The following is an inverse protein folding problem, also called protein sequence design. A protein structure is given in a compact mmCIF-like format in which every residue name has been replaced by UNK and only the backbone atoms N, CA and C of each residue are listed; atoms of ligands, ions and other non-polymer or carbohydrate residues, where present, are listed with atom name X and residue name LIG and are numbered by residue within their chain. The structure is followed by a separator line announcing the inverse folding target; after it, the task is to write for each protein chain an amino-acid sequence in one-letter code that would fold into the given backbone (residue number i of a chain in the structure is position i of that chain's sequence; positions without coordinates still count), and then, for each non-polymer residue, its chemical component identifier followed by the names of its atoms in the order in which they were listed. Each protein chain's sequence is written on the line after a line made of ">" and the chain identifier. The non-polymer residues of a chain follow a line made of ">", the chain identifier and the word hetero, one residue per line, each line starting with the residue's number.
data_IF_883063044575
#
_entry.id   IF_883063044575
#
_cell.length_a   1.000
_cell.length_b   1.000
_cell.length_c   1.000
_cell.angle_alpha   90.00
_cell.angle_beta   90.00
_cell.angle_gamma   90.00
#
_symmetry.space_group_name_H-M   'P 1'
#
loop_
_entity.id
_entity.type
_entity.pdbx_description
1 polymer ?
#
# COMPACT_ATOMS: atom_id res chain seq x y z
N UNK A 1 19.41 11.29 -0.36
CA UNK A 1 18.54 10.30 0.33
C UNK A 1 16.74 10.55 -0.03
N UNK A 2 16.61 11.40 -0.47
CA UNK A 2 14.85 12.11 -0.69
C UNK A 2 14.43 11.85 -2.20
N UNK A 3 15.86 11.92 -3.08
CA UNK A 3 15.08 12.21 -4.80
C UNK A 3 14.88 10.45 -5.19
N UNK A 4 14.49 9.76 -4.40
CA UNK A 4 14.24 8.80 -5.30
C UNK A 4 12.88 7.70 -5.04
N UNK A 5 12.21 8.66 -4.33
CA UNK A 5 11.04 7.94 -3.79
C UNK A 5 9.51 9.20 -4.20
N UNK A 6 9.84 9.31 -5.42
CA UNK A 6 8.83 10.75 -6.29
C UNK A 6 7.90 11.32 -5.48
N UNK A 7 6.71 11.52 -6.77
CA UNK A 7 6.25 13.12 -5.91
C UNK A 7 4.90 12.44 -5.62
N UNK A 8 4.36 10.99 -5.41
CA UNK A 8 3.03 10.36 -4.89
C UNK A 8 3.60 10.27 -3.27
N UNK A 9 3.25 10.78 -2.10
CA UNK A 9 3.28 10.66 -0.82
C UNK A 9 2.21 9.71 -0.57
N UNK A 10 0.80 9.51 -1.59
CA UNK A 10 -0.06 8.64 -1.05
C UNK A 10 -0.18 7.48 -2.35
N UNK A 11 -0.46 6.16 -2.02
CA UNK A 11 -0.61 4.96 -3.12
C UNK A 11 -1.67 4.34 -2.47
N UNK A 12 -1.90 4.29 -3.72
CA UNK A 12 -3.04 2.18 -3.64
C UNK A 12 -2.22 1.14 -3.32
N UNK A 13 -2.93 -0.32 -3.20
CA UNK A 13 -2.24 -1.16 -2.84
C UNK A 13 -2.48 -2.32 -4.42
N UNK A 14 -1.63 -2.91 -4.85
CA UNK A 14 -2.26 -3.47 -5.71
C UNK A 14 -1.65 -4.80 -5.76
N UNK A 15 -1.82 -5.98 -6.11
CA UNK A 15 -1.41 -7.38 -5.83
C UNK A 15 -0.81 -7.12 -4.45
N UNK A 16 -1.22 -7.08 -3.71
CA UNK A 16 -0.29 -7.20 -2.45
C UNK A 16 0.86 -6.42 -2.12
N UNK A 17 0.90 -5.51 -3.03
CA UNK A 17 2.28 -4.77 -3.16
C UNK A 17 1.95 -3.29 -3.42
N UNK A 18 3.03 -2.63 -2.84
CA UNK A 18 2.91 -0.85 -3.10
C UNK A 18 3.20 -0.30 -4.34
N UNK A 19 1.60 0.11 -4.87
CA UNK A 19 1.48 0.83 -5.57
C UNK A 19 2.96 2.17 -6.30
N UNK A 20 3.78 2.20 -5.17
CA UNK A 20 4.82 3.38 -4.83
C UNK A 20 5.95 2.73 -5.42
N UNK A 21 6.51 1.61 -4.60
CA UNK A 21 7.92 1.04 -4.38
C UNK A 21 7.94 -0.28 -5.08
N UNK A 22 6.46 -1.13 -5.67
CA UNK A 22 6.80 -2.24 -5.71
C UNK A 22 6.91 -3.38 -5.22
N UNK A 23 7.61 -3.18 -4.19
CA UNK A 23 7.45 -4.13 -2.95
C UNK A 23 6.20 -4.71 -2.33
N UNK A 24 6.05 -5.95 -2.25
CA UNK A 24 5.28 -6.65 -2.18
C UNK A 24 5.21 -6.32 -0.19
N UNK A 25 3.70 -6.48 0.24
CA UNK A 25 3.17 -5.53 1.29
C UNK A 25 3.02 -6.89 2.47
N UNK A 26 3.84 -6.65 3.74
CA UNK A 26 3.28 -7.85 5.11
C UNK A 26 1.72 -8.15 5.09
N UNK A 27 1.02 -9.35 5.40
CA UNK A 27 -0.16 -9.51 5.34
C UNK A 27 -1.05 -8.86 6.54
N UNK A 28 0.26 -8.45 7.42
CA UNK A 28 -0.19 -7.61 8.92
C UNK A 28 -0.55 -6.31 8.41
N UNK A 29 0.21 -5.53 7.42
CA UNK A 29 -0.40 -4.39 6.70
C UNK A 29 -1.45 -4.26 5.86
N UNK A 30 -1.66 -5.60 5.36
CA UNK A 30 -2.87 -5.77 3.99
C UNK A 30 -3.92 -5.90 5.36
N UNK A 31 -3.81 -6.55 6.10
CA UNK A 31 -5.19 -6.69 7.15
C UNK A 31 -5.14 -5.18 7.84
N UNK A 32 -4.43 -4.85 8.31
CA UNK A 32 -4.93 -3.42 9.31
C UNK A 32 -4.75 -2.25 7.93
N UNK A 33 -4.31 -2.41 6.71
CA UNK A 33 -5.16 -1.53 5.34
C UNK A 33 -6.79 -1.84 5.37
N UNK A 34 -7.17 -3.44 5.35
CA UNK A 34 -8.18 -3.83 5.78
C UNK A 34 -9.68 -3.61 6.53
N UNK A 35 -8.95 -3.46 7.69
CA UNK A 35 -9.58 -2.81 8.84
C UNK A 35 -9.59 -1.67 9.28
N UNK A 36 -9.39 -0.42 7.90
CA UNK A 36 -9.35 1.13 8.39
C UNK A 36 -9.49 1.85 9.62
N UNK A 37 -8.60 1.28 10.40
CA UNK A 37 -8.58 1.53 11.88
C UNK A 37 -7.41 2.89 12.11
N UNK A 38 -6.66 2.54 10.96
CA UNK A 38 -5.32 3.29 11.54
C UNK A 38 -4.97 4.29 9.86
N UNK A 39 -4.14 4.99 9.72
CA UNK A 39 -2.92 5.49 8.60
C UNK A 39 -2.18 4.66 8.87
N UNK A 40 -2.10 3.50 7.87
CA UNK A 40 -0.68 2.44 7.30
C UNK A 40 -0.09 3.35 6.18
N UNK A 41 1.29 3.01 6.79
CA UNK A 41 2.24 3.30 5.39
C UNK A 41 3.34 1.69 5.37
N UNK A 42 4.05 2.13 4.38
CA UNK A 42 4.54 1.32 3.20
C UNK A 42 6.17 0.79 4.45
N UNK A 43 6.38 -0.19 4.73
CA UNK A 43 7.07 -0.28 5.62
C UNK A 43 8.73 0.08 4.66
N UNK A 44 8.91 -0.21 3.17
CA UNK A 44 9.86 -0.44 2.53
C UNK A 44 10.24 1.08 2.24
N UNK A 45 8.96 1.64 1.84
CA UNK A 45 9.17 3.28 1.33
C UNK A 45 8.81 4.19 2.12
N UNK A 46 7.94 4.28 3.15
CA UNK A 46 7.18 5.46 3.78
C UNK A 46 6.10 5.97 3.57
N UNK A 47 5.78 5.71 2.34
CA UNK A 47 4.17 6.05 1.20
C UNK A 47 3.03 6.10 2.24
N UNK A 48 2.20 6.73 2.35
CA UNK A 48 0.95 6.23 3.15
C UNK A 48 -0.02 5.65 1.92
N UNK A 49 -0.48 4.28 2.28
CA UNK A 49 -1.25 2.98 1.87
C UNK A 49 -2.60 3.52 2.03
N UNK A 50 -3.11 4.03 0.36
CA UNK A 50 -4.89 3.71 0.95
C UNK A 50 -5.14 2.46 0.20
N UNK A 51 -6.63 2.24 1.01
CA UNK A 51 -7.27 0.71 0.51
C UNK A 51 -8.45 1.13 0.75
N UNK A 52 -8.97 0.61 -0.74
CA UNK A 52 -10.56 0.28 -0.94
C UNK A 52 -11.08 -1.13 -1.40
N UNK A 53 -12.13 -1.56 -1.06
CA UNK A 53 -12.65 -2.72 -1.43
C UNK A 53 -12.12 -2.85 -2.59
N UNK A 54 -12.62 -1.96 -3.90
CA UNK A 54 -12.36 -2.32 -4.77
C UNK A 54 -10.80 -3.04 -5.28
N UNK A 55 -10.32 -2.50 -4.51
CA UNK A 55 -8.63 -3.18 -4.94
C UNK A 55 -8.31 -4.81 -4.40
N UNK A 56 -9.46 -5.10 -3.67
CA UNK A 56 -9.34 -6.40 -3.36
C UNK A 56 -9.89 -7.57 -4.02
N UNK A 57 -10.50 -6.82 -4.56
CA UNK A 57 -11.20 -7.54 -6.14
C UNK A 57 -10.56 -7.55 -7.45
N UNK A 58 -9.34 -7.02 -7.83
CA UNK A 58 -8.37 -7.21 -8.93
C UNK A 58 -7.52 -8.74 -7.77
N UNK A 59 -7.51 -9.55 -7.20
CA UNK A 59 -6.92 -10.05 -6.72
C UNK A 59 -7.68 -11.70 -6.83
N UNK A 60 -8.80 -11.51 -7.27
CA UNK A 60 -10.17 -12.58 -7.76
C UNK A 60 -10.16 -12.59 -9.37
N UNK A 61 -9.55 -12.99 -9.84
CA UNK A 61 -9.39 -13.51 -11.52
C UNK A 61 -8.32 -14.69 -11.54
#
# INVERSE_FOLDING_TARGET
>A
LLKSKGENVIVGIQHSSCGGCHMRLPTQIMVACQSQSEINSCPHCGRILYFTRDMELAAAD
#
